data_IF_951880170214
#
_entry.id   IF_951880170214
#
_cell.length_a   1.000
_cell.length_b   1.000
_cell.length_c   1.000
_cell.angle_alpha   90.00
_cell.angle_beta   90.00
_cell.angle_gamma   90.00
#
_symmetry.space_group_name_H-M   'P 1'
#
loop_
_entity.id
_entity.type
_entity.pdbx_description
1 polymer ?
#
# COMPACT_ATOMS: atom_id res chain seq x y z
N UNK A 1 -5.01 -6.59 2.08
CA UNK A 1 -3.45 -7.64 2.23
C UNK A 1 -4.13 -7.94 0.37
N UNK A 2 -2.15 -8.59 0.49
CA UNK A 2 -2.43 -9.39 -0.96
C UNK A 2 -1.33 -10.25 -1.26
N UNK A 3 -1.30 -11.67 -1.56
CA UNK A 3 -0.85 -12.67 -1.35
C UNK A 3 -0.06 -12.81 -2.72
N UNK A 4 0.96 -13.77 -3.26
CA UNK A 4 1.48 -13.94 -4.55
C UNK A 4 0.28 -15.52 -4.94
N UNK A 5 0.43 -15.62 -6.22
CA UNK A 5 -0.35 -16.72 -6.93
C UNK A 5 0.49 -18.52 -6.36
N UNK A 6 1.86 -18.08 -5.69
CA UNK A 6 2.51 -19.43 -5.22
C UNK A 6 2.36 -19.57 -3.71
N UNK A 7 1.51 -18.25 -3.04
CA UNK A 7 1.24 -18.31 -1.40
C UNK A 7 2.20 -18.22 -0.77
N UNK A 8 3.19 -18.00 -1.41
CA UNK A 8 4.76 -18.24 -0.71
C UNK A 8 5.21 -16.22 -0.34
N UNK A 9 4.32 -15.05 -0.47
CA UNK A 9 4.37 -13.97 0.19
C UNK A 9 2.99 -13.41 0.47
N UNK A 10 3.24 -12.77 1.65
CA UNK A 10 2.05 -11.77 1.97
C UNK A 10 2.11 -10.39 2.20
N UNK A 11 1.72 -9.41 1.53
CA UNK A 11 1.64 -8.40 1.69
C UNK A 11 0.94 -7.60 2.97
N UNK A 12 0.91 -6.82 3.41
CA UNK A 12 -0.22 -6.35 4.28
C UNK A 12 -0.08 -4.79 4.52
N UNK A 13 -0.82 -3.96 3.93
CA UNK A 13 -1.15 -2.46 4.69
C UNK A 13 -1.22 -2.33 5.47
N UNK A 14 -0.83 -1.27 6.83
CA UNK A 14 -1.06 -0.78 7.92
C UNK A 14 -0.93 0.67 8.18
N UNK A 15 -2.39 0.48 7.72
CA UNK A 15 -2.82 1.96 7.25
C UNK A 15 -2.70 3.29 8.38
N UNK A 16 -2.82 3.06 9.76
CA UNK A 16 -2.71 3.96 10.87
C UNK A 16 -0.65 4.07 10.77
N UNK A 17 0.08 3.25 10.45
CA UNK A 17 1.57 3.11 10.87
C UNK A 17 1.93 4.06 9.62
N UNK A 18 1.31 3.77 8.40
CA UNK A 18 2.01 4.50 7.17
C UNK A 18 2.82 3.48 6.19
N UNK A 19 2.46 2.08 6.70
CA UNK A 19 3.54 0.80 6.39
C UNK A 19 3.00 0.31 5.61
N UNK A 20 3.83 -0.48 4.63
CA UNK A 20 3.57 -1.75 3.81
C UNK A 20 4.11 -2.92 4.58
N UNK A 21 3.80 -4.06 4.86
CA UNK A 21 4.91 -5.25 5.31
C UNK A 21 4.83 -6.56 4.64
N UNK A 22 5.97 -7.14 4.11
CA UNK A 22 6.02 -8.47 3.33
C UNK A 22 6.34 -9.26 4.07
N UNK A 23 5.76 -10.59 3.86
CA UNK A 23 5.76 -11.53 4.60
C UNK A 23 6.52 -12.53 4.05
N UNK A 24 7.40 -13.80 4.67
CA UNK A 24 7.51 -15.18 3.73
C UNK A 24 6.54 -15.97 4.33
N UNK A 25 5.88 -16.61 3.47
CA UNK A 25 4.29 -17.51 4.13
C UNK A 25 4.66 -18.78 3.52
N UNK A 26 5.95 -18.91 3.03
CA UNK A 26 6.08 -20.60 2.60
C UNK A 26 5.81 -21.52 3.81
N UNK A 27 6.19 -21.51 4.74
CA UNK A 27 5.31 -22.45 6.02
C UNK A 27 4.29 -21.11 6.81
N UNK A 28 3.00 -21.36 6.74
CA UNK A 28 2.22 -20.67 6.63
C UNK A 28 1.68 -20.38 8.55
N UNK A 29 2.20 -21.58 8.58
CA UNK A 29 2.04 -21.92 10.23
C UNK A 29 3.31 -21.01 11.33
N UNK A 30 4.10 -20.14 10.32
CA UNK A 30 5.57 -19.55 10.75
C UNK A 30 6.19 -18.27 10.18
N UNK A 31 4.71 -17.40 9.51
CA UNK A 31 5.07 -16.28 8.76
C UNK A 31 6.32 -15.78 8.84
N UNK A 32 7.24 -15.15 8.38
CA UNK A 32 8.69 -14.52 8.89
C UNK A 32 8.52 -13.78 7.76
N UNK A 33 8.69 -12.44 8.92
CA UNK A 33 8.96 -11.01 7.83
C UNK A 33 10.29 -10.46 7.14
N UNK A 34 10.00 -10.15 6.00
CA UNK A 34 11.31 -9.82 5.03
C UNK A 34 11.46 -8.14 4.68
N UNK A 35 10.56 -7.71 4.87
CA UNK A 35 10.97 -5.83 4.65
C UNK A 35 9.31 -5.18 4.90
N UNK A 36 9.96 -3.79 5.62
CA UNK A 36 8.74 -3.06 5.84
C UNK A 36 9.40 -2.00 5.09
N UNK A 37 8.26 -1.71 4.32
CA UNK A 37 8.19 -0.50 3.17
C UNK A 37 7.12 0.67 4.02
N UNK A 38 8.13 1.34 4.28
CA UNK A 38 7.89 2.86 5.19
C UNK A 38 7.28 4.06 4.45
N UNK A 39 6.21 4.69 3.98
CA UNK A 39 5.25 5.55 2.97
C UNK A 39 5.41 6.73 3.52
N UNK A 40 5.23 6.91 5.46
CA UNK A 40 4.96 8.06 5.76
C UNK A 40 3.92 8.18 7.11
N UNK A 41 4.10 8.61 7.82
CA UNK A 41 2.85 8.53 8.55
C UNK A 41 1.16 8.93 8.13
N UNK A 42 1.22 9.29 7.50
CA UNK A 42 0.39 10.53 6.83
C UNK A 42 -0.54 9.41 5.31
N UNK A 43 0.15 8.49 5.26
CA UNK A 43 0.23 8.12 4.19
C UNK A 43 -1.61 7.25 3.74
N UNK A 44 -1.62 6.23 4.86
CA UNK A 44 -2.61 5.53 4.80
C UNK A 44 -2.68 4.24 3.84
N UNK A 45 -1.69 3.78 3.68
CA UNK A 45 -1.97 2.80 2.69
C UNK A 45 -3.45 1.87 3.23
N UNK A 46 -3.96 1.52 1.77
CA UNK A 46 -5.59 0.94 2.31
C UNK A 46 -5.37 -0.38 1.31
N UNK A 47 -5.25 -0.16 0.05
CA UNK A 47 -5.63 -1.11 -0.72
C UNK A 47 -4.28 -1.65 -1.52
N UNK A 48 -4.06 -2.63 -1.66
CA UNK A 48 -3.47 -3.54 -2.62
C UNK A 48 -3.47 -4.30 -3.66
N UNK A 49 -2.61 -4.15 -5.19
CA UNK A 49 -2.56 -4.55 -5.91
C UNK A 49 -1.56 -5.66 -6.66
N UNK A 50 -1.27 -6.36 -7.13
CA UNK A 50 0.09 -6.91 -7.53
C UNK A 50 -0.25 -7.18 -9.04
N UNK A 51 0.70 -6.56 -9.73
CA UNK A 51 0.38 -6.98 -11.26
C UNK A 51 0.66 -8.06 -11.75
N UNK A 52 0.29 -8.38 -13.08
CA UNK A 52 0.00 -9.83 -13.47
C UNK A 52 1.13 -10.86 -13.45
N UNK A 53 2.24 -10.33 -13.56
CA UNK A 53 3.38 -10.89 -13.06
C UNK A 53 4.55 -11.04 -11.85
N UNK A 54 3.63 -10.15 -10.99
CA UNK A 54 3.49 -9.79 -9.73
C UNK A 54 5.22 -9.69 -9.02
N UNK A 55 5.83 -8.32 -10.45
CA UNK A 55 6.86 -7.44 -9.96
C UNK A 55 7.07 -6.24 -9.85
N UNK A 56 5.14 -5.76 -9.48
CA UNK A 56 5.07 -4.75 -8.71
C UNK A 56 3.69 -4.56 -7.74
N UNK A 57 4.38 -4.23 -6.95
CA UNK A 57 2.88 -3.95 -5.85
C UNK A 57 2.13 -2.39 -5.89
N UNK A 58 1.14 -2.23 -6.43
CA UNK A 58 0.43 -0.83 -6.23
C UNK A 58 -0.53 -0.67 -5.42
N UNK A 59 -0.23 0.21 -4.33
CA UNK A 59 -0.65 1.10 -3.26
C UNK A 59 -1.55 2.07 -3.27
N UNK A 60 -2.50 1.96 -2.97
CA UNK A 60 -3.57 3.14 -2.83
C UNK A 60 -3.18 3.70 -1.50
N UNK A 61 -2.94 5.28 -1.35
CA UNK A 61 -3.80 5.98 0.07
C UNK A 61 -5.25 6.35 0.25
N UNK A 62 -5.44 5.88 1.77
CA UNK A 62 -6.59 6.05 1.89
C UNK A 62 -7.03 6.76 3.34
N UNK A 63 -6.33 7.19 3.72
CA UNK A 63 -6.01 8.22 5.04
C UNK A 63 -7.32 8.05 5.80
N UNK A 64 -8.16 7.35 6.75
CA UNK A 64 -9.27 7.76 7.13
C UNK A 64 -8.59 7.06 8.71
N UNK A 65 -8.88 8.35 9.66
CA UNK A 65 -8.82 8.28 11.54
C UNK A 65 -10.37 8.97 12.07
N UNK A 66 -10.47 7.90 13.21
CA UNK A 66 -11.91 8.43 13.85
C UNK A 66 -10.71 9.05 14.88
N UNK A 67 -11.42 9.88 15.77
CA UNK A 67 -11.00 10.04 17.02
C UNK A 67 -11.86 10.06 18.10
N UNK A 68 -11.25 10.39 19.10
CA UNK A 68 -11.68 9.64 20.67
C UNK A 68 -13.28 10.73 20.50
N UNK A 69 -13.47 11.54 19.82
CA UNK A 69 -14.87 12.27 19.65
C UNK A 69 -15.71 12.03 18.74
N UNK A 70 -15.29 10.89 17.74
CA UNK A 70 -16.10 10.36 16.23
C UNK A 70 -15.51 10.95 15.77
N UNK A 71 -14.80 12.14 15.28
CA UNK A 71 -14.64 13.11 14.38
C UNK A 71 -14.09 11.89 13.62
N UNK A 72 -14.26 12.06 12.08
CA UNK A 72 -13.02 11.69 10.92
C UNK A 72 -12.43 12.48 10.71
N UNK A 73 -11.74 12.21 10.52
CA UNK A 73 -9.67 12.91 10.01
C UNK A 73 -9.29 11.88 8.33
N UNK A 74 -9.23 13.02 7.38
CA UNK A 74 -9.38 12.45 6.21
C UNK A 74 -8.26 13.55 5.20
N UNK A 75 -7.01 14.06 6.46
CA UNK A 75 -6.18 14.61 5.29
C UNK A 75 -5.29 14.52 5.45
N UNK A 76 -5.09 12.91 5.30
CA UNK A 76 -3.70 12.30 4.22
C UNK A 76 -3.35 12.47 3.39
N UNK A 77 -2.37 11.74 2.66
CA UNK A 77 -1.68 11.45 1.76
C UNK A 77 -2.68 11.20 0.69
N UNK A 78 -2.93 11.69 -0.35
CA UNK A 78 -3.73 10.66 -1.81
C UNK A 78 -3.03 10.79 -2.95
N UNK A 79 -2.22 9.63 -2.49
CA UNK A 79 -0.99 9.17 -3.40
C UNK A 79 -1.38 7.42 -4.08
N UNK A 80 -1.03 7.16 -5.11
CA UNK A 80 -0.83 5.89 -5.35
C UNK A 80 0.58 5.61 -5.86
N UNK A 81 1.08 4.73 -4.46
CA UNK A 81 2.75 4.30 -4.99
C UNK A 81 2.86 2.97 -5.47
N UNK A 82 4.15 2.61 -6.18
CA UNK A 82 4.27 1.72 -7.24
C UNK A 82 5.60 0.96 -6.44
N UNK A 83 5.85 -0.08 -5.82
CA UNK A 83 6.86 -0.61 -5.08
C UNK A 83 7.29 -1.62 -6.10
N UNK A 84 8.74 -2.26 -6.34
CA UNK A 84 9.21 -3.30 -6.81
C UNK A 84 9.36 -4.28 -6.11
N UNK A 85 8.33 -5.56 -6.55
CA UNK A 85 8.76 -6.56 -5.89
C UNK A 85 9.51 -7.87 -5.89
N UNK A 86 10.74 -7.98 -5.30
CA UNK A 86 11.85 -9.70 -5.43
C UNK A 86 11.56 -10.58 -4.76
N UNK A 87 12.04 -11.18 -4.37
CA UNK A 87 12.18 -12.74 -3.58
C UNK A 87 12.18 -12.24 -2.17
N UNK A 88 12.98 -11.05 -1.86
CA UNK A 88 13.16 -10.39 -0.57
C UNK A 88 13.46 -9.61 -0.07
N UNK A 89 12.78 -8.30 -1.41
CA UNK A 89 12.85 -7.45 -1.00
C UNK A 89 11.35 -6.44 -1.50
N UNK A 90 11.24 -5.41 -1.08
CA UNK A 90 9.81 -4.28 -1.51
C UNK A 90 10.70 -3.33 -1.64
N UNK A 91 10.64 -2.15 -2.90
CA UNK A 91 11.77 -1.07 -2.74
C UNK A 91 10.47 0.12 -3.98
N UNK A 92 10.09 0.84 -3.14
CA UNK A 92 9.52 2.00 -3.66
C UNK A 92 9.79 2.62 -4.74
N UNK A 93 9.60 2.42 -5.91
CA UNK A 93 9.84 3.21 -7.35
C UNK A 93 9.58 5.13 -6.95
N UNK A 94 10.58 5.72 -6.65
CA UNK A 94 10.62 6.78 -6.70
C UNK A 94 10.37 8.02 -7.77
N UNK A 95 9.94 7.41 -9.14
CA UNK A 95 10.18 7.79 -9.84
C UNK A 95 8.50 7.86 -10.30
N UNK A 96 7.68 7.39 -10.12
CA UNK A 96 6.35 6.92 -9.66
C UNK A 96 5.77 7.93 -8.34
N UNK A 97 5.09 9.26 -9.56
CA UNK A 97 4.57 10.48 -8.20
C UNK A 97 3.51 10.31 -9.17
N UNK A 98 1.93 9.82 -8.55
CA UNK A 98 0.40 9.98 -9.22
C UNK A 98 -0.18 11.33 -6.97
N UNK A 99 -0.32 11.94 -7.65
CA UNK A 99 -0.94 12.79 -6.28
C UNK A 99 -2.33 13.36 -6.67
N UNK A 100 -3.23 12.55 -5.65
CA UNK A 100 -5.23 12.44 -6.32
C UNK A 100 -5.14 13.96 -6.14
N UNK A 101 -4.42 14.82 -4.92
CA UNK A 101 -4.39 16.08 -4.68
C UNK A 101 -4.48 17.05 -5.94
N UNK A 102 -3.68 16.66 -6.61
CA UNK A 102 -3.59 17.71 -7.79
C UNK A 102 -4.05 16.84 -9.36
N UNK A 103 -3.78 15.58 -9.48
CA UNK A 103 -3.83 15.05 -10.54
C UNK A 103 -5.43 15.46 -11.65
N UNK A 104 -6.57 15.85 -10.89
CA UNK A 104 -7.51 15.62 -11.59
C UNK A 104 -8.22 16.90 -12.20
N UNK A 105 -7.27 17.92 -11.50
CA UNK A 105 -7.67 19.67 -11.98
C UNK A 105 -9.11 20.34 -11.02
N UNK A 106 -10.05 19.33 -10.88
CA UNK A 106 -11.46 19.37 -10.29
C UNK A 106 -11.96 19.85 -8.52
N UNK A 107 -10.02 19.62 -8.19
CA UNK A 107 -9.83 19.22 -6.56
C UNK A 107 -9.70 17.73 -6.24
N UNK A 108 -9.30 18.07 -4.75
CA UNK A 108 -9.03 16.18 -4.29
C UNK A 108 -9.62 15.30 -4.52
N UNK A 109 -9.36 13.88 -5.00
CA UNK A 109 -9.58 13.19 -5.36
C UNK A 109 -8.53 11.92 -4.21
N UNK A 110 -9.45 11.20 -3.76
CA UNK A 110 -9.19 9.69 -3.11
C UNK A 110 -8.99 8.41 -3.84
N UNK A 111 -7.88 8.24 -4.01
CA UNK A 111 -7.60 6.53 -4.79
C UNK A 111 -7.93 5.60 -3.74
N UNK A 112 -9.40 5.03 -3.81
CA UNK A 112 -10.00 3.87 -3.03
C UNK A 112 -9.10 2.61 -3.33
N UNK A 113 -8.97 2.26 -4.61
CA UNK A 113 -8.40 1.12 -4.78
C UNK A 113 -8.17 0.69 -6.44
N UNK A 114 -7.71 -0.24 -6.76
CA UNK A 114 -7.14 -0.32 -7.93
C UNK A 114 -7.23 -2.12 -8.88
N UNK A 115 -7.53 -2.23 -9.85
CA UNK A 115 -7.94 -3.46 -10.28
C UNK A 115 -7.02 -3.36 -11.47
N UNK A 116 -6.83 -4.35 -12.03
CA UNK A 116 -5.60 -4.76 -13.53
C UNK A 116 -6.39 -5.57 -14.15
N UNK A 117 -6.52 -5.57 -15.69
CA UNK A 117 -7.59 -6.85 -16.31
C UNK A 117 -6.28 -7.67 -16.92
#
# INVERSE_FOLDING_TARGET
>A
MRITRDGRRLFVSMNMAGKVVMFNTSDPAKPKLIKVLDLGKDSGPHYLALTKDEKRLVITDYFLNEDDQGKVHAEGDHKIHVAKVSKNDLVLDTKFNLDFNVALGDGPARPHGVAFK
#
